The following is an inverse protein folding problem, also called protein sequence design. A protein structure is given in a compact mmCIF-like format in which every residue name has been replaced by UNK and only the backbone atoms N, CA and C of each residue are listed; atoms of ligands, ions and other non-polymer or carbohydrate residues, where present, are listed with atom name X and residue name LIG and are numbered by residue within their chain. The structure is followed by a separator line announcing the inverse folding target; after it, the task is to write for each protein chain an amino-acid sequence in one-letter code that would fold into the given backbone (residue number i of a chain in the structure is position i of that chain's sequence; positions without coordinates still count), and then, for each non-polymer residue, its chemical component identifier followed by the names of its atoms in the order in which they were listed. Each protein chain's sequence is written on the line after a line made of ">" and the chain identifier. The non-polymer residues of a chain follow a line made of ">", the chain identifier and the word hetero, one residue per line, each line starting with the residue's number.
data_IF_350548311630
#
_entry.id   IF_350548311630
#
_cell.length_a   1.000
_cell.length_b   1.000
_cell.length_c   1.000
_cell.angle_alpha   90.00
_cell.angle_beta   90.00
_cell.angle_gamma   90.00
#
_symmetry.space_group_name_H-M   'P 1'
#
loop_
_entity.id
_entity.type
_entity.pdbx_description
1 polymer ?
#
# COMPACT_ATOMS: atom_id res chain seq x y z
N UNK A 1 2.51 11.65 -9.41
CA UNK A 1 2.87 10.68 -9.07
C UNK A 1 3.83 10.14 -8.24
N UNK A 2 5.09 9.91 -8.97
CA UNK A 2 6.02 9.29 -7.79
C UNK A 2 6.77 10.56 -7.16
N UNK A 3 7.38 11.31 -7.50
CA UNK A 3 7.66 12.80 -7.27
C UNK A 3 6.55 13.16 -5.78
N UNK A 4 5.36 13.15 -6.43
CA UNK A 4 4.23 13.35 -5.37
C UNK A 4 4.05 12.79 -3.99
N UNK A 5 4.23 11.38 -4.22
CA UNK A 5 4.02 10.31 -2.97
C UNK A 5 5.17 10.53 -2.35
N UNK A 6 6.53 10.88 -2.90
CA UNK A 6 7.79 10.86 -2.10
C UNK A 6 7.51 12.27 -1.43
N UNK A 7 7.28 13.26 -1.96
CA UNK A 7 7.28 14.44 -1.49
C UNK A 7 6.34 14.39 -0.07
N UNK A 8 4.90 13.90 -0.33
CA UNK A 8 4.13 13.90 0.82
C UNK A 8 4.82 12.85 1.83
N UNK A 9 5.32 12.09 1.69
CA UNK A 9 5.90 10.82 2.73
C UNK A 9 7.15 11.67 3.24
N UNK A 10 7.67 12.12 2.99
CA UNK A 10 8.97 13.11 3.21
C UNK A 10 8.61 14.39 4.03
N UNK A 11 7.52 15.28 3.60
CA UNK A 11 6.91 16.04 3.95
C UNK A 11 6.24 15.51 5.35
N UNK A 12 5.46 14.69 5.61
CA UNK A 12 4.81 14.20 6.86
C UNK A 12 5.46 13.43 7.52
N UNK A 13 6.81 12.64 7.27
CA UNK A 13 7.57 12.51 8.20
C UNK A 13 8.07 13.93 9.09
N UNK A 14 7.95 14.76 8.59
CA UNK A 14 8.84 16.36 9.71
C UNK A 14 9.67 16.44 9.18
N UNK A 15 10.30 16.05 8.09
CA UNK A 15 11.86 16.46 7.48
C UNK A 15 11.02 18.05 6.14
N UNK A 16 12.48 18.38 6.48
CA UNK A 16 12.04 19.70 5.32
C UNK A 16 12.99 19.48 4.36
N UNK A 17 11.99 20.31 3.27
CA UNK A 17 12.18 20.04 1.90
C UNK A 17 13.89 20.06 1.53
N UNK A 18 14.63 21.16 2.12
CA UNK A 18 15.79 21.11 1.90
C UNK A 18 16.82 20.48 2.30
N UNK A 19 16.17 19.62 3.01
CA UNK A 19 17.31 18.61 3.50
C UNK A 19 17.07 17.02 2.65
N UNK A 20 15.76 17.29 2.04
CA UNK A 20 15.48 16.44 0.55
C UNK A 20 16.84 16.48 -0.49
N UNK A 21 17.82 14.90 -0.23
CA UNK A 21 18.49 14.95 -1.61
C UNK A 21 17.53 14.63 -2.83
N UNK A 22 17.02 16.21 -3.70
CA UNK A 22 16.89 15.78 -4.73
C UNK A 22 17.38 15.80 -6.09
N UNK A 23 18.08 14.31 -6.02
CA UNK A 23 18.70 13.92 -7.64
C UNK A 23 17.98 13.10 -8.15
N UNK A 24 17.97 13.09 -9.09
CA UNK A 24 17.12 12.05 -10.47
C UNK A 24 17.79 10.25 -9.92
N UNK A 25 17.22 9.61 -10.38
CA UNK A 25 17.41 8.13 -10.11
C UNK A 25 18.46 7.68 -11.30
N UNK A 26 18.17 8.66 -12.48
CA UNK A 26 19.32 8.60 -13.89
C UNK A 26 20.58 9.30 -13.30
N UNK A 27 20.50 10.46 -12.44
CA UNK A 27 21.65 11.25 -12.50
C UNK A 27 22.31 10.72 -10.91
N UNK A 28 21.86 9.78 -10.13
CA UNK A 28 22.72 8.78 -9.50
C UNK A 28 23.10 7.45 -10.17
N UNK A 29 22.51 7.08 -10.77
CA UNK A 29 22.97 5.19 -10.90
C UNK A 29 22.82 5.42 -12.58
N UNK A 30 22.11 5.93 -13.34
CA UNK A 30 22.59 6.17 -15.04
C UNK A 30 23.91 6.08 -15.51
N UNK A 31 24.47 5.36 -16.31
CA UNK A 31 25.43 5.21 -17.39
C UNK A 31 25.37 4.61 -18.58
N UNK A 32 26.24 4.60 -19.55
CA UNK A 32 26.13 4.12 -20.85
C UNK A 32 25.89 2.74 -21.17
N UNK A 33 26.06 2.08 -20.19
CA UNK A 33 25.76 0.51 -20.24
C UNK A 33 24.12 0.33 -20.25
N UNK A 34 23.57 1.28 -19.01
CA UNK A 34 22.34 1.43 -18.92
C UNK A 34 21.14 1.56 -19.94
N UNK A 35 22.18 2.87 -20.16
CA UNK A 35 21.55 3.48 -21.19
C UNK A 35 21.15 2.45 -22.77
N UNK A 36 22.23 1.48 -23.26
CA UNK A 36 22.16 0.63 -24.18
C UNK A 36 20.64 -0.68 -23.66
N UNK A 37 20.66 -0.52 -22.17
CA UNK A 37 19.80 -1.49 -21.69
C UNK A 37 18.50 -1.56 -21.51
N UNK A 38 18.13 0.07 -21.17
CA UNK A 38 16.83 0.34 -20.98
C UNK A 38 16.47 1.11 -22.27
N UNK A 39 14.73 1.00 -22.37
CA UNK A 39 14.16 1.56 -23.52
C UNK A 39 14.00 3.43 -23.08
N UNK A 40 14.26 3.47 -24.13
CA UNK A 40 14.50 5.45 -24.37
C UNK A 40 12.97 5.75 -22.77
N UNK A 41 11.90 5.28 -23.51
CA UNK A 41 10.74 5.96 -22.99
C UNK A 41 11.00 5.73 -21.04
N UNK A 42 11.29 4.26 -20.90
CA UNK A 42 11.77 4.58 -19.20
C UNK A 42 13.10 5.34 -18.91
N UNK A 43 13.91 5.13 -19.32
CA UNK A 43 15.43 6.33 -19.50
C UNK A 43 14.80 7.63 -19.25
N UNK A 44 14.07 8.50 -19.30
CA UNK A 44 13.22 9.58 -19.87
C UNK A 44 12.38 9.51 -18.88
N UNK A 45 12.12 8.44 -17.93
CA UNK A 45 11.07 8.81 -16.98
C UNK A 45 12.05 8.35 -15.22
N UNK A 46 13.26 7.61 -15.42
CA UNK A 46 14.12 8.14 -14.67
C UNK A 46 15.28 9.25 -14.42
N UNK A 47 15.02 9.97 -15.37
CA UNK A 47 15.68 11.43 -15.08
C UNK A 47 15.04 12.34 -14.90
N UNK A 48 13.55 11.82 -14.61
CA UNK A 48 12.70 12.28 -14.08
C UNK A 48 12.19 12.82 -12.42
N UNK A 49 12.23 11.67 -12.32
CA UNK A 49 11.59 11.11 -10.72
C UNK A 49 13.16 10.90 -9.84
N UNK A 50 12.75 11.58 -8.59
CA UNK A 50 13.63 11.71 -7.56
C UNK A 50 13.99 10.29 -7.23
N UNK A 51 15.13 10.35 -6.50
CA UNK A 51 15.53 9.17 -5.79
C UNK A 51 16.35 10.04 -4.29
N UNK A 52 16.02 8.95 -3.53
CA UNK A 52 16.07 9.75 -2.07
C UNK A 52 16.46 8.36 -1.03
N UNK A 53 17.87 8.75 -0.74
CA UNK A 53 18.46 7.25 -0.30
C UNK A 53 17.47 7.45 1.22
N UNK A 54 17.69 6.43 1.42
CA UNK A 54 17.00 6.07 3.32
C UNK A 54 15.62 6.88 3.71
N UNK A 55 15.02 6.88 2.87
CA UNK A 55 13.38 6.98 2.79
C UNK A 55 12.34 5.93 1.87
N UNK A 56 11.61 5.18 2.60
CA UNK A 56 10.73 3.99 1.65
C UNK A 56 9.92 5.32 1.28
N UNK A 57 9.35 4.63 0.16
CA UNK A 57 8.75 5.07 -0.84
C UNK A 57 7.44 5.12 -0.47
N UNK A 58 6.85 4.01 -0.31
CA UNK A 58 5.35 3.79 0.19
C UNK A 58 5.70 2.88 0.66
N UNK A 59 4.09 2.13 1.47
CA UNK A 59 3.90 1.09 2.50
C UNK A 59 4.12 -0.73 1.83
N UNK A 60 4.11 -0.34 0.55
CA UNK A 60 4.48 -1.85 -0.33
C UNK A 60 5.53 -1.85 -1.16
N UNK A 61 6.41 -0.56 -1.07
CA UNK A 61 7.34 -0.39 -1.74
C UNK A 61 8.11 0.31 -0.96
N UNK A 62 9.85 -0.27 -1.15
CA UNK A 62 10.78 0.68 -0.27
C UNK A 62 11.59 1.68 -1.36
N UNK A 63 11.47 1.34 -2.47
CA UNK A 63 12.26 2.57 -3.22
C UNK A 63 12.16 2.36 -4.76
N UNK A 64 12.94 2.93 -5.71
CA UNK A 64 13.22 2.38 -6.59
C UNK A 64 14.10 1.61 -6.88
N UNK A 65 14.55 0.29 -7.39
CA UNK A 65 15.46 -0.83 -7.83
C UNK A 65 16.97 -0.10 -8.14
N UNK A 66 17.74 -0.85 -7.02
CA UNK A 66 19.00 -0.75 -7.12
C UNK A 66 19.41 -0.80 -8.63
N UNK A 67 20.41 -0.56 -9.28
CA UNK A 67 20.84 -1.42 -10.89
C UNK A 67 21.50 -2.64 -10.86
N UNK A 68 21.21 -3.59 -10.04
CA UNK A 68 21.44 -4.81 -9.66
C UNK A 68 20.10 -5.02 -10.05
N UNK A 69 19.84 -4.65 -8.96
CA UNK A 69 18.58 -5.44 -8.48
C UNK A 69 17.23 -5.50 -9.86
N UNK A 70 17.13 -4.13 -10.61
CA UNK A 70 16.74 -3.75 -11.64
C UNK A 70 16.78 -4.76 -12.90
N UNK A 71 17.65 -5.41 -13.16
CA UNK A 71 18.44 -5.98 -14.07
C UNK A 71 18.11 -7.64 -13.50
N UNK A 72 18.47 -7.89 -12.54
CA UNK A 72 18.33 -9.20 -11.69
C UNK A 72 17.40 -10.13 -12.45
N UNK A 73 15.92 -9.94 -12.43
CA UNK A 73 14.93 -10.34 -13.13
C UNK A 73 15.04 -11.34 -14.16
N UNK A 74 16.09 -10.50 -15.21
CA UNK A 74 16.69 -10.99 -16.72
C UNK A 74 18.03 -12.54 -16.38
N UNK A 75 18.31 -12.12 -15.28
CA UNK A 75 19.29 -13.36 -14.94
C UNK A 75 18.54 -14.37 -14.45
N UNK A 76 17.43 -13.86 -13.61
CA UNK A 76 16.38 -15.26 -13.38
C UNK A 76 15.44 -15.96 -13.85
N UNK A 77 14.99 -15.46 -14.97
CA UNK A 77 14.46 -15.85 -16.32
C UNK A 77 15.05 -16.39 -16.87
N UNK A 78 15.95 -17.14 -16.70
CA UNK A 78 16.65 -18.30 -17.50
C UNK A 78 15.59 -19.06 -18.06
N UNK A 79 15.56 -19.44 -19.83
CA UNK A 79 14.57 -20.50 -19.70
C UNK A 79 15.73 -21.93 -19.86
N UNK A 80 15.36 -22.95 -19.65
CA UNK A 80 16.69 -24.11 -19.13
C UNK A 80 17.03 -24.57 -20.68
N UNK A 81 16.36 -24.18 -21.65
CA UNK A 81 16.36 -24.50 -23.31
C UNK A 81 16.99 -23.65 -24.15
N UNK A 82 17.05 -22.50 -23.84
CA UNK A 82 17.85 -21.03 -25.18
C UNK A 82 17.79 -19.72 -24.21
N UNK A 83 19.25 -19.43 -24.35
CA UNK A 83 19.70 -18.30 -24.36
C UNK A 83 19.36 -17.58 -24.97
N UNK A 84 18.53 -15.84 -24.58
CA UNK A 84 16.98 -15.41 -25.36
C UNK A 84 18.27 -14.38 -25.68
N UNK A 85 17.65 -13.83 -26.68
CA UNK A 85 18.85 -12.27 -27.23
C UNK A 85 18.85 -11.74 -26.12
N UNK A 86 19.74 -10.57 -26.13
CA UNK A 86 20.45 -9.85 -24.83
C UNK A 86 19.55 -8.93 -24.83
N UNK A 87 18.49 -8.51 -25.91
CA UNK A 87 17.25 -7.37 -25.76
C UNK A 87 16.49 -7.91 -25.36
N UNK A 88 15.95 -9.23 -25.13
CA UNK A 88 14.39 -9.80 -24.46
C UNK A 88 15.15 -10.05 -23.03
N UNK A 89 16.27 -10.84 -22.86
CA UNK A 89 16.92 -10.85 -21.35
C UNK A 89 16.20 -9.74 -20.51
N UNK A 90 16.48 -8.38 -21.22
CA UNK A 90 16.16 -7.02 -20.18
C UNK A 90 14.70 -6.91 -20.33
N UNK A 91 14.24 -6.93 -21.11
CA UNK A 91 12.37 -7.09 -21.87
C UNK A 91 11.81 -6.41 -20.02
N UNK A 92 12.05 -7.18 -18.99
CA UNK A 92 11.37 -7.09 -18.11
C UNK A 92 12.31 -6.83 -17.10
N UNK A 93 12.36 -5.64 -15.96
CA UNK A 93 13.05 -5.26 -15.28
C UNK A 93 12.12 -5.04 -14.03
N UNK A 94 12.64 -4.99 -12.60
CA UNK A 94 12.22 -4.86 -11.20
C UNK A 94 12.47 -2.87 -11.31
N UNK A 95 11.17 -2.36 -11.26
CA UNK A 95 11.33 -0.68 -11.47
C UNK A 95 11.25 -0.68 -10.08
N UNK A 96 10.53 -0.90 -8.74
CA UNK A 96 10.44 -0.67 -7.71
C UNK A 96 10.87 -1.91 -6.70
N UNK A 97 11.26 -1.30 -5.60
CA UNK A 97 11.72 -2.89 -4.69
C UNK A 97 10.59 -3.03 -3.99
N UNK A 98 10.19 -4.49 -3.38
CA UNK A 98 9.43 -4.46 -2.23
C UNK A 98 10.71 -4.42 -0.96
N UNK A 99 10.05 -3.90 0.39
CA UNK A 99 10.76 -4.03 1.57
C UNK A 99 11.00 -5.70 1.94
N UNK A 100 12.50 -5.80 2.22
CA UNK A 100 13.35 -6.89 2.70
C UNK A 100 12.25 -7.55 3.26
N UNK A 101 11.38 -6.41 4.64
CA UNK A 101 11.03 -6.92 5.91
C UNK A 101 9.69 -8.06 5.84
N UNK A 102 9.45 -7.51 4.10
CA UNK A 102 8.09 -8.24 3.67
C UNK A 102 8.28 -9.30 3.26
N UNK A 103 9.40 -9.77 2.73
CA UNK A 103 10.02 -11.22 1.49
C UNK A 103 11.37 -11.35 2.05
N UNK A 104 11.67 -12.14 1.38
CA UNK A 104 13.10 -13.05 1.77
C UNK A 104 14.18 -12.72 0.08
N UNK A 105 13.18 -12.77 -0.65
CA UNK A 105 13.93 -12.81 -2.22
C UNK A 105 13.13 -11.13 -2.46
N UNK A 106 13.12 -9.61 -2.43
CA UNK A 106 12.31 -9.05 -3.02
C UNK A 106 12.62 -8.81 -4.30
N UNK A 107 11.43 -8.93 -4.91
CA UNK A 107 11.26 -7.91 -6.20
C UNK A 107 10.16 -6.98 -6.75
N UNK A 108 9.35 -6.74 -6.55
CA UNK A 108 8.23 -5.41 -6.15
C UNK A 108 7.78 -4.97 -7.37
N UNK A 109 7.79 -4.12 -7.70
CA UNK A 109 6.93 -3.94 -8.91
C UNK A 109 7.74 -4.23 -10.36
N UNK A 110 7.24 -5.18 -11.14
CA UNK A 110 7.98 -5.75 -12.42
C UNK A 110 7.35 -4.61 -13.16
N UNK A 111 8.13 -4.25 -14.37
CA UNK A 111 7.98 -3.82 -15.57
C UNK A 111 8.30 -3.87 -16.87
N UNK A 112 7.41 -4.08 -18.05
CA UNK A 112 7.76 -4.38 -19.63
C UNK A 112 8.12 -3.26 -20.11
N UNK A 113 8.88 -3.23 -20.57
CA UNK A 113 9.85 -2.28 -21.02
C UNK A 113 9.07 -2.31 -22.97
N UNK A 114 8.91 -3.51 -23.49
CA UNK A 114 8.16 -2.90 -24.59
C UNK A 114 6.58 -2.63 -24.35
N UNK A 115 5.74 -3.34 -23.86
CA UNK A 115 4.25 -2.69 -23.76
C UNK A 115 4.02 -1.58 -22.62
N UNK A 116 4.99 -0.90 -21.85
CA UNK A 116 5.10 -0.17 -20.82
C UNK A 116 3.63 -0.57 -19.76
N UNK A 117 3.67 -1.75 -19.51
CA UNK A 117 2.81 -2.36 -18.25
C UNK A 117 3.74 -2.61 -17.20
N UNK A 118 3.22 -2.81 -15.93
CA UNK A 118 3.77 -2.87 -14.97
C UNK A 118 2.78 -4.03 -13.90
N UNK A 119 3.12 -4.99 -13.30
CA UNK A 119 2.82 -6.09 -12.69
C UNK A 119 3.46 -5.91 -10.62
N UNK A 120 2.54 -6.16 -10.25
CA UNK A 120 3.09 -6.28 -8.52
C UNK A 120 3.50 -7.91 -8.72
N UNK A 121 5.00 -8.03 -8.29
CA UNK A 121 5.73 -9.38 -8.22
C UNK A 121 6.16 -9.32 -7.17
N UNK A 122 5.95 -9.58 -5.49
CA UNK A 122 6.10 -8.67 -4.64
C UNK A 122 7.57 -9.56 -4.06
N UNK A 123 8.12 -10.90 -4.61
CA UNK A 123 8.83 -11.70 -4.09
C UNK A 123 9.12 -12.82 -5.90
N UNK A 124 10.49 -12.94 -5.66
CA UNK A 124 11.35 -13.64 -6.76
C UNK A 124 10.73 -15.28 -6.43
N UNK A 125 10.42 -15.73 -5.44
CA UNK A 125 10.38 -17.01 -4.90
C UNK A 125 9.11 -17.46 -5.65
N UNK A 126 8.46 -16.40 -6.48
CA UNK A 126 7.11 -16.58 -6.91
C UNK A 126 6.77 -16.15 -8.82
N UNK A 127 8.03 -16.31 -8.97
CA UNK A 127 8.26 -15.84 -10.93
C UNK A 127 6.65 -16.48 -11.71
N UNK A 128 6.42 -15.17 -12.10
CA UNK A 128 5.16 -15.34 -12.95
C UNK A 128 5.69 -15.86 -14.60
N UNK A 129 4.96 -16.70 -15.17
CA UNK A 129 4.77 -16.78 -16.84
C UNK A 129 4.66 -15.67 -17.14
N UNK A 130 5.96 -14.91 -17.89
CA UNK A 130 5.32 -13.21 -18.18
C UNK A 130 4.64 -13.26 -19.45
N UNK A 131 4.50 -14.41 -19.92
CA UNK A 131 4.20 -14.68 -21.54
C UNK A 131 2.20 -14.67 -21.03
N UNK A 132 2.21 -15.61 -19.80
CA UNK A 132 0.60 -16.09 -19.45
C UNK A 132 -0.07 -14.51 -19.92
N UNK A 133 -1.28 -14.49 -20.92
CA UNK A 133 -2.55 -13.85 -21.05
C UNK A 133 -3.11 -13.46 -19.88
N UNK A 134 -3.11 -14.02 -18.93
CA UNK A 134 -4.19 -14.13 -17.32
C UNK A 134 -3.45 -13.04 -16.27
N UNK A 135 -2.09 -12.82 -16.94
CA UNK A 135 -1.70 -11.77 -15.56
C UNK A 135 -2.30 -10.26 -15.93
N UNK A 136 -2.47 -9.68 -14.89
CA UNK A 136 -3.07 -8.93 -14.24
C UNK A 136 -2.12 -7.37 -14.47
N UNK A 137 -1.18 -7.10 -15.98
CA UNK A 137 -0.98 -6.18 -16.19
C UNK A 137 -1.62 -4.98 -16.38
N UNK A 138 -0.99 -3.45 -15.68
CA UNK A 138 -1.48 -2.46 -15.61
C UNK A 138 -0.72 -1.24 -15.76
N UNK A 139 -0.96 -0.50 -16.20
CA UNK A 139 -0.05 1.05 -16.81
C UNK A 139 0.90 1.35 -14.96
N UNK A 140 2.04 1.59 -15.21
CA UNK A 140 2.64 2.08 -13.92
C UNK A 140 1.56 3.52 -13.21
N UNK A 141 1.35 3.94 -14.06
CA UNK A 141 0.24 5.18 -13.84
C UNK A 141 -1.17 4.92 -13.32
N UNK A 142 -1.65 3.83 -13.37
CA UNK A 142 -2.68 3.33 -12.53
C UNK A 142 -2.17 2.74 -11.33
N UNK A 143 -1.03 2.06 -11.09
CA UNK A 143 -0.63 1.40 -9.75
C UNK A 143 0.12 2.28 -8.71
N UNK A 144 0.69 3.50 -9.21
CA UNK A 144 0.68 4.55 -8.86
C UNK A 144 -0.23 5.32 -8.45
N UNK A 145 -1.74 5.71 -8.90
CA UNK A 145 -2.77 6.31 -8.65
C UNK A 145 -3.63 5.48 -7.46
N UNK A 146 -3.31 3.76 -7.47
CA UNK A 146 -3.90 3.36 -6.54
C UNK A 146 -3.09 3.72 -5.15
N UNK A 147 -1.79 3.51 -5.17
CA UNK A 147 -1.20 4.59 -3.95
C UNK A 147 -1.55 5.75 -3.30
N UNK A 148 -1.79 6.81 -4.14
CA UNK A 148 -2.14 8.01 -3.91
C UNK A 148 -3.89 8.07 -3.61
N UNK A 149 -5.13 6.62 -4.39
CA UNK A 149 -6.23 6.58 -3.59
C UNK A 149 -6.17 6.35 -2.39
N UNK A 150 -4.98 5.23 -1.82
CA UNK A 150 -4.85 4.26 -0.56
C UNK A 150 -4.35 5.69 0.48
N UNK A 151 -4.09 6.66 0.08
CA UNK A 151 -2.98 7.54 1.13
C UNK A 151 -4.46 8.80 1.04
N UNK A 152 -5.26 9.21 0.17
CA UNK A 152 -6.28 9.79 0.49
C UNK A 152 -7.38 9.29 0.64
N UNK A 153 -7.84 7.40 0.87
CA UNK A 153 -8.80 7.12 1.47
C UNK A 153 -8.29 7.10 3.02
N UNK A 154 -7.41 7.41 3.62
CA UNK A 154 -6.12 7.15 5.00
C UNK A 154 -6.37 5.68 5.07
N UNK A 155 -5.95 4.94 3.88
CA UNK A 155 -5.97 3.55 4.10
C UNK A 155 -4.31 3.15 4.57
N UNK A 156 -3.42 4.35 3.83
CA UNK A 156 -2.12 4.05 4.47
C UNK A 156 -1.60 5.63 4.66
N UNK A 157 -0.74 5.78 5.56
CA UNK A 157 -0.74 7.14 6.13
C UNK A 157 0.77 7.53 6.65
N UNK A 158 1.32 8.66 6.56
CA UNK A 158 2.86 8.79 6.72
C UNK A 158 2.66 9.91 7.94
N UNK A 159 3.38 9.07 8.86
CA UNK A 159 3.60 9.22 9.99
C UNK A 159 5.40 9.95 10.14
N UNK A 160 5.14 11.04 11.51
CA UNK A 160 5.84 11.72 12.00
C UNK A 160 6.92 10.91 12.71
N UNK A 161 8.36 11.31 11.93
CA UNK A 161 9.34 10.53 12.31
C UNK A 161 9.59 10.35 14.10
N UNK A 162 9.12 11.65 15.01
CA UNK A 162 9.41 11.80 16.57
C UNK A 162 8.24 10.64 17.20
N UNK A 163 6.91 10.45 16.26
CA UNK A 163 5.82 9.42 16.96
C UNK A 163 6.26 8.28 17.07
N UNK A 164 6.58 7.55 18.60
CA UNK A 164 7.32 6.51 18.62
C UNK A 164 6.55 4.82 18.66
N UNK A 165 5.06 5.44 19.21
CA UNK A 165 3.92 4.52 18.93
C UNK A 165 2.61 4.70 18.21
N UNK A 166 2.19 4.15 17.35
CA UNK A 166 0.99 4.29 16.72
C UNK A 166 -0.12 3.71 17.48
N UNK A 167 -0.81 3.66 18.16
CA UNK A 167 -1.79 2.85 18.89
C UNK A 167 -3.10 2.36 17.84
N UNK A 168 -3.08 1.23 17.74
CA UNK A 168 -3.82 0.24 17.35
C UNK A 168 -2.49 -0.47 16.00
N UNK A 169 -1.61 -0.60 16.28
CA UNK A 169 0.03 -1.83 16.08
C UNK A 169 0.16 -2.25 17.17
N UNK A 170 -0.25 -2.81 17.87
CA UNK A 170 0.30 -4.30 19.09
C UNK A 170 0.41 -5.27 18.34
N UNK A 171 2.28 -5.16 17.72
CA UNK A 171 3.03 -6.06 17.25
C UNK A 171 4.11 -5.50 18.28
N UNK A 172 4.70 -7.03 18.53
CA UNK A 172 5.53 -7.49 20.05
C UNK A 172 6.72 -6.83 18.80
N UNK A 173 7.41 -7.01 19.99
CA UNK A 173 8.88 -6.25 20.00
C UNK A 173 10.13 -7.23 19.02
N UNK A 174 9.53 -7.62 18.10
CA UNK A 174 10.36 -7.82 16.71
C UNK A 174 9.57 -6.93 15.64
N UNK A 175 8.36 -6.60 15.77
CA UNK A 175 7.92 -5.36 14.76
C UNK A 175 8.52 -3.93 14.98
N UNK A 176 9.36 -3.18 15.59
CA UNK A 176 9.63 -2.43 15.98
C UNK A 176 10.41 -1.52 15.18
N UNK A 177 11.37 -2.62 14.59
CA UNK A 177 12.38 -3.05 13.75
C UNK A 177 11.97 -2.81 12.12
N UNK A 178 10.93 -3.47 11.80
CA UNK A 178 9.77 -3.96 10.67
C UNK A 178 8.94 -1.95 10.60
N UNK A 179 8.77 -1.92 11.73
CA UNK A 179 8.03 -0.43 11.67
C UNK A 179 8.97 0.73 11.29
N UNK A 180 9.82 0.58 11.70
CA UNK A 180 10.92 1.65 11.71
C UNK A 180 11.70 1.37 10.30
N UNK A 181 11.95 0.19 9.65
CA UNK A 181 12.16 -0.01 7.82
C UNK A 181 11.27 0.77 7.45
N UNK A 182 10.27 0.43 7.61
CA UNK A 182 8.92 1.14 6.59
C UNK A 182 8.69 2.65 7.03
N UNK A 183 8.93 3.42 7.64
CA UNK A 183 8.81 4.43 7.92
C UNK A 183 9.27 5.41 6.56
N UNK A 184 8.12 6.67 6.57
CA UNK A 184 7.31 6.86 7.60
C UNK A 184 6.09 6.19 7.07
N UNK A 185 5.76 5.05 5.94
CA UNK A 185 4.29 4.67 5.88
C UNK A 185 4.26 3.89 7.00
N UNK A 186 2.90 3.74 7.28
CA UNK A 186 1.82 2.60 8.08
C UNK A 186 0.30 2.79 7.32
N UNK A 187 0.16 1.37 7.28
CA UNK A 187 -0.88 0.57 6.80
C UNK A 187 -1.81 0.95 7.93
N UNK A 188 -3.02 1.15 7.93
CA UNK A 188 -4.44 0.97 8.62
C UNK A 188 -5.21 0.04 8.76
N UNK A 189 -5.27 -1.45 9.33
CA UNK A 189 -5.91 -1.91 9.68
C UNK A 189 -7.74 -1.62 9.17
N UNK A 190 -8.38 -0.75 9.44
CA UNK A 190 -9.31 -0.07 9.10
C UNK A 190 -9.68 1.57 8.92
N UNK A 191 -10.00 2.15 7.86
CA UNK A 191 -10.52 3.24 7.93
C UNK A 191 -11.51 3.35 8.48
N UNK A 192 -11.62 4.81 8.75
CA UNK A 192 -13.06 5.92 9.48
C UNK A 192 -14.35 5.45 8.45
N UNK A 193 -13.82 5.51 7.10
CA UNK A 193 -14.50 5.51 6.17
C UNK A 193 -15.08 3.77 6.17
N UNK A 194 -14.40 3.00 5.74
CA UNK A 194 -14.77 1.55 6.46
C UNK A 194 -15.60 1.12 7.70
N UNK A 195 -15.91 1.80 8.42
CA UNK A 195 -16.64 1.77 10.26
C UNK A 195 -17.61 2.19 9.34
N UNK A 196 -17.49 3.36 8.88
CA UNK A 196 -18.71 4.19 9.27
C UNK A 196 -19.71 3.71 8.04
N UNK A 197 -19.03 3.24 6.55
CA UNK A 197 -19.87 2.13 5.62
C UNK A 197 -20.49 0.64 5.92
N UNK A 198 -19.57 0.22 7.00
CA UNK A 198 -20.11 -0.78 7.80
C UNK A 198 -21.22 -0.47 8.45
N UNK A 199 -21.69 0.81 9.24
CA UNK A 199 -22.74 0.78 10.11
C UNK A 199 -23.93 1.60 9.52
N UNK A 200 -23.52 1.83 7.79
CA UNK A 200 -24.45 1.83 7.14
C UNK A 200 -25.31 1.07 6.72
N UNK A 201 -24.53 -0.24 6.63
CA UNK A 201 -24.82 -1.49 5.68
C UNK A 201 -25.97 -2.20 7.26
N UNK A 202 -25.33 -1.89 8.37
CA UNK A 202 -25.56 -2.67 9.48
C UNK A 202 -27.34 -2.22 9.62
N UNK A 203 -27.26 -0.66 9.49
CA UNK A 203 -28.58 0.10 9.83
C UNK A 203 -29.46 -0.18 8.74
N UNK A 204 -29.13 -0.28 7.52
CA UNK A 204 -29.85 -0.90 6.12
C UNK A 204 -30.40 -1.90 6.73
N UNK A 205 -29.86 -2.97 7.18
CA UNK A 205 -29.73 -4.65 7.44
C UNK A 205 -30.71 -4.47 8.38
N UNK A 206 -31.27 -3.82 9.89
CA UNK A 206 -32.35 -3.86 11.01
C UNK A 206 -33.11 -3.27 10.62
N UNK A 207 -32.97 -2.40 9.62
CA UNK A 207 -34.34 -1.54 8.76
C UNK A 207 -35.09 -2.67 8.07
N UNK A 208 -34.56 -3.31 7.31
CA UNK A 208 -34.83 -4.13 5.98
C UNK A 208 -35.76 -5.65 7.01
N UNK A 209 -35.10 -5.51 8.18
CA UNK A 209 -35.55 -6.61 9.32
C UNK A 209 -37.06 -6.50 10.07
N UNK A 210 -36.55 -4.95 10.27
CA UNK A 210 -37.92 -4.79 11.13
C UNK A 210 -39.00 -4.48 10.00
N UNK A 211 -38.90 -3.94 8.92
CA UNK A 211 -39.81 -3.81 7.95
C UNK A 211 -40.37 -5.40 7.35
N UNK A 212 -39.96 -6.63 7.36
CA UNK A 212 -40.14 -7.63 7.16
C UNK A 212 -41.07 -8.29 8.20
N UNK A 213 -40.28 -8.02 9.43
CA UNK A 213 -41.42 -8.85 10.77
C UNK A 213 -42.36 -7.82 11.03
N UNK A 214 -42.67 -6.61 10.00
CA UNK A 214 -44.19 -6.23 10.77
C UNK A 214 -44.15 -5.68 12.00
N UNK A 215 -43.41 -5.28 12.56
CA UNK A 215 -43.36 -4.60 13.93
C UNK A 215 -43.35 -3.11 13.69
N UNK A 216 -44.23 -2.64 14.15
CA UNK A 216 -44.48 -0.69 14.08
C UNK A 216 -44.45 -0.40 15.39
N UNK A 217 -43.37 0.74 15.02
CA UNK A 217 -42.82 1.16 15.73
C UNK A 217 -43.59 2.03 16.62
N UNK A 218 -43.56 2.45 18.19
CA UNK A 218 -44.16 3.08 18.75
C UNK A 218 -44.33 4.44 18.49
N UNK A 219 -45.06 5.55 18.52
CA UNK A 219 -44.90 6.71 18.87
C UNK A 219 -44.17 7.50 19.47
N UNK A 220 -43.61 6.34 20.72
CA UNK A 220 -42.54 7.48 21.89
C UNK A 220 -41.25 7.01 21.69
N UNK A 221 -41.42 5.90 20.72
CA UNK A 221 -39.56 5.20 20.47
C UNK A 221 -39.42 5.54 19.60
N UNK A 222 -39.95 6.94 18.94
CA UNK A 222 -39.23 7.42 17.35
C UNK A 222 -38.32 8.61 18.21
N UNK A 223 -38.51 9.16 19.09
CA UNK A 223 -37.99 10.40 20.11
C UNK A 223 -36.51 9.77 20.46
N UNK A 224 -36.01 8.62 20.82
CA UNK A 224 -34.90 8.19 21.78
C UNK A 224 -34.08 7.91 20.26
N UNK A 225 -33.13 8.73 20.43
CA UNK A 225 -31.46 8.16 19.91
C UNK A 225 -31.57 6.52 20.24
N UNK A 226 -31.57 5.13 18.94
CA UNK A 226 -31.09 4.16 19.06
C UNK A 226 -30.37 3.94 20.28
N UNK A 227 -29.80 2.85 20.94
CA UNK A 227 -28.87 2.48 22.14
C UNK A 227 -27.98 1.72 21.19
N UNK A 228 -26.65 1.66 21.30
CA UNK A 228 -25.79 1.11 20.79
C UNK A 228 -25.39 -0.33 21.12
N UNK A 229 -25.11 -1.44 20.18
CA UNK A 229 -25.06 -2.80 20.53
C UNK A 229 -24.24 -3.02 21.93
N UNK A 230 -23.18 -1.96 22.36
CA UNK A 230 -22.78 -2.33 23.44
C UNK A 230 -22.39 -0.98 23.87
N UNK A 231 -22.35 -0.77 25.21
CA UNK A 231 -21.93 0.48 26.30
C UNK A 231 -19.83 0.05 26.28
N UNK A 232 -19.93 1.07 26.16
CA UNK A 232 -18.09 1.40 26.09
C UNK A 232 -17.92 0.94 27.25
N UNK A 233 -18.47 0.80 28.43
CA UNK A 233 -18.12 0.13 29.41
C UNK A 233 -18.11 -1.06 29.69
N UNK A 234 -19.38 -1.59 29.23
CA UNK A 234 -19.43 -3.20 28.88
C UNK A 234 -18.13 -3.87 28.43
N UNK A 235 -17.76 -3.04 26.75
CA UNK A 235 -17.00 -3.38 26.27
C UNK A 235 -15.69 -3.82 26.88
N UNK A 236 -14.89 -2.41 27.73
CA UNK A 236 -13.71 -2.31 28.64
C UNK A 236 -14.10 -3.43 29.83
N UNK A 237 -15.02 -3.49 30.50
CA UNK A 237 -15.11 -4.85 31.17
C UNK A 237 -14.74 -5.84 30.64
N UNK A 238 -15.69 -6.45 29.47
CA UNK A 238 -15.05 -7.77 28.66
C UNK A 238 -13.49 -7.47 28.33
N UNK A 239 -12.70 -7.02 28.24
CA UNK A 239 -11.23 -6.54 27.52
C UNK A 239 -11.25 -6.83 26.41
N UNK A 240 -12.47 -5.74 25.85
CA UNK A 240 -12.11 -5.97 23.58
C UNK A 240 -11.68 -4.58 24.12
N UNK A 241 -10.25 -4.89 23.36
CA UNK A 241 -9.05 -3.94 22.66
C UNK A 241 -9.81 -2.85 22.18
N UNK A 242 -9.74 -1.61 22.10
CA UNK A 242 -9.72 -0.25 21.07
C UNK A 242 -9.25 -0.83 19.42
N UNK A 243 -9.98 -0.38 18.77
CA UNK A 243 -10.28 -0.89 17.14
C UNK A 243 -11.70 -1.29 17.10
N UNK A 244 -11.27 -2.21 15.08
CA UNK A 244 -12.68 -1.96 14.71
C UNK A 244 -14.07 -2.41 15.29
N UNK A 245 -13.67 -3.63 15.98
CA UNK A 245 -14.22 -4.32 16.61
C UNK A 245 -15.38 -3.69 17.45
N UNK A 246 -14.41 -2.83 18.83
CA UNK A 246 -14.91 -2.30 19.81
C UNK A 246 -15.60 -1.07 18.81
N UNK A 247 -15.18 -0.05 18.08
CA UNK A 247 -15.70 0.66 17.56
C UNK A 247 -17.02 0.84 17.20
N UNK A 248 -17.31 -0.68 15.87
CA UNK A 248 -18.60 -1.27 15.58
C UNK A 248 -19.14 -1.38 16.76
N UNK A 249 -19.25 -2.28 18.11
CA UNK A 249 -20.16 -2.92 18.60
C UNK A 249 -20.80 -1.60 19.68
N UNK A 250 -19.66 -0.59 19.62
CA UNK A 250 -19.77 0.61 20.33
C UNK A 250 -21.31 2.25 19.61
N UNK A 251 -20.49 1.59 18.37
CA UNK A 251 -21.89 2.76 17.60
C UNK A 251 -23.10 2.36 16.89
N UNK A 252 -22.48 0.63 16.76
CA UNK A 252 -23.61 -0.37 15.48
C UNK A 252 -25.53 -0.18 16.66
N UNK A 253 -26.25 -0.20 16.15
CA UNK A 253 -27.19 0.03 17.27
C UNK A 253 -28.52 -1.49 16.63
N UNK A 254 -29.38 -1.40 17.78
CA UNK A 254 -30.24 -2.69 18.10
C UNK A 254 -31.43 -2.20 16.95
N UNK A 255 -32.23 -3.31 16.87
CA UNK A 255 -33.59 -3.35 16.38
C UNK A 255 -34.16 -2.04 17.62
N UNK A 256 -35.32 -1.58 17.52
CA UNK A 256 -36.17 -0.32 18.20
C UNK A 256 -37.35 -0.80 18.03
N UNK A 257 -37.43 -2.25 17.82
CA UNK A 257 -39.25 -2.66 17.50
C UNK A 257 -38.75 -4.00 18.56
#
# INVERSE_FOLDING_TARGET
>A
MHNTLLLYGWICSGKRIPDMQKKSWWGRHGNAELKALLRPSLARYLTKIFDVPGHNFFYHISGLASRHDMLELGERLKDEDRQPLREEKHRYIVLYSTPREHVSHPSGIVYDQDTNKAILMPTYNHLFDFKSPHLPWQSLETMLSAYIDMVEAEKVVAIHDGVVEVSGLSINMGADRIANSMRPWVMQSYTRGDLERCLDVWNRLVTALETRSGVVKSAEDESKEPDPLCSRTALNVAGVSPGFAYDLLARAQYSQV
#
